data_IF_090948843475
#
_entry.id   IF_090948843475
#
_cell.length_a   1.000
_cell.length_b   1.000
_cell.length_c   1.000
_cell.angle_alpha   90.00
_cell.angle_beta   90.00
_cell.angle_gamma   90.00
#
_symmetry.space_group_name_H-M   'P 1'
#
loop_
_entity.id
_entity.type
_entity.pdbx_description
1 polymer ?
#
# COMPACT_ATOMS: atom_id res chain seq x y z
N UNK A 1 -2.19 13.90 -14.90
CA UNK A 1 -1.81 14.09 -14.03
C UNK A 1 -0.58 12.71 -13.51
N UNK A 2 0.65 12.67 -12.70
CA UNK A 2 1.70 11.76 -13.10
C UNK A 2 1.25 11.49 -11.23
N UNK A 3 1.01 10.94 -10.97
CA UNK A 3 0.56 10.26 -9.61
C UNK A 3 1.30 9.28 -8.97
N UNK A 4 2.55 9.82 -8.71
CA UNK A 4 3.53 8.87 -8.54
C UNK A 4 4.98 9.73 -8.20
N UNK A 5 5.67 9.01 -6.83
CA UNK A 5 6.67 9.38 -6.50
C UNK A 5 7.55 8.65 -6.50
N UNK A 6 8.29 8.72 -6.92
CA UNK A 6 9.44 7.75 -7.63
C UNK A 6 10.96 8.14 -7.23
N UNK A 7 11.30 6.87 -6.31
CA UNK A 7 12.72 7.03 -5.80
C UNK A 7 13.46 5.71 -6.76
N UNK A 8 14.90 6.07 -6.87
CA UNK A 8 15.79 4.81 -7.31
C UNK A 8 16.70 4.41 -6.52
N UNK A 9 17.20 3.40 -5.88
CA UNK A 9 17.84 2.88 -5.29
C UNK A 9 17.59 3.42 -3.98
N UNK A 10 16.75 4.03 -3.00
CA UNK A 10 16.59 4.55 -1.84
C UNK A 10 15.42 4.19 -0.63
N UNK A 11 16.09 4.45 0.01
CA UNK A 11 14.86 4.09 1.53
C UNK A 11 14.45 5.27 1.72
N UNK A 12 13.58 5.75 2.69
CA UNK A 12 12.57 6.87 2.70
C UNK A 12 12.20 6.72 3.68
N UNK A 13 11.95 7.64 4.86
CA UNK A 13 11.65 7.49 6.14
C UNK A 13 10.53 8.51 6.71
N UNK A 14 9.19 8.38 6.65
CA UNK A 14 8.62 9.36 7.23
C UNK A 14 8.55 8.66 8.81
N UNK A 15 8.52 9.32 9.30
CA UNK A 15 8.94 9.57 11.10
C UNK A 15 7.85 10.71 12.27
N UNK A 16 7.42 10.67 12.81
CA UNK A 16 7.20 11.58 13.85
C UNK A 16 8.79 11.68 14.66
N UNK A 17 8.81 13.18 14.97
CA UNK A 17 9.58 13.73 15.93
C UNK A 17 9.17 14.50 16.98
N UNK A 18 8.84 13.84 18.42
CA UNK A 18 8.41 14.69 19.20
C UNK A 18 7.50 14.28 20.06
N UNK A 19 6.60 14.85 21.14
CA UNK A 19 5.68 14.47 22.09
C UNK A 19 4.04 15.14 20.82
N UNK A 20 3.01 14.41 21.33
CA UNK A 20 1.77 14.66 21.15
C UNK A 20 1.32 13.83 20.12
N UNK A 21 0.09 14.37 19.20
CA UNK A 21 -0.61 12.95 18.39
C UNK A 21 0.13 12.40 17.70
N UNK A 22 -0.33 11.60 16.46
CA UNK A 22 0.63 11.33 15.32
C UNK A 22 0.37 11.94 14.07
N UNK A 23 1.01 12.38 13.38
CA UNK A 23 0.84 13.14 12.06
C UNK A 23 -0.07 12.28 11.37
N UNK A 24 -0.54 13.01 10.52
CA UNK A 24 -1.70 12.04 9.37
C UNK A 24 -1.20 12.28 8.32
N UNK A 25 -0.60 10.95 7.60
CA UNK A 25 -0.34 10.87 5.96
C UNK A 25 -2.01 10.35 5.18
N UNK A 26 -2.17 11.82 4.87
CA UNK A 26 -3.52 11.50 4.13
C UNK A 26 -3.56 10.71 2.33
N UNK A 27 -3.27 9.88 2.13
CA UNK A 27 -3.23 9.37 0.82
C UNK A 27 -4.37 10.08 -0.18
N UNK A 28 -3.98 10.53 -1.19
CA UNK A 28 -5.06 11.04 -2.44
C UNK A 28 -5.46 10.06 -3.14
N UNK A 29 -6.47 9.74 -4.14
CA UNK A 29 -6.98 9.57 -5.37
C UNK A 29 -7.27 10.49 -6.22
N UNK A 30 -7.42 9.95 -7.84
CA UNK A 30 -7.47 11.06 -8.80
C UNK A 30 -7.80 9.90 -9.85
N UNK A 31 -8.57 10.98 -11.26
CA UNK A 31 -9.31 9.90 -12.17
C UNK A 31 -8.08 10.27 -13.09
N UNK A 32 -7.62 8.73 -13.51
CA UNK A 32 -6.07 8.14 -14.90
C UNK A 32 -7.56 8.18 -15.66
N UNK A 33 -7.01 8.75 -16.66
CA UNK A 33 -7.21 8.64 -18.41
C UNK A 33 -5.60 7.89 -19.15
N UNK A 34 -6.41 6.61 -19.45
CA UNK A 34 -5.96 5.02 -20.26
C UNK A 34 -5.46 6.26 -21.63
N UNK A 35 -4.22 5.33 -22.16
CA UNK A 35 -3.84 5.53 -23.52
C UNK A 35 -4.92 5.63 -24.77
N UNK A 36 -5.76 4.79 -24.06
CA UNK A 36 -7.36 4.50 -25.24
C UNK A 36 -8.44 5.51 -24.96
N UNK A 37 -7.97 6.32 -23.69
CA UNK A 37 -9.15 7.16 -23.54
C UNK A 37 -10.06 6.73 -22.08
N UNK A 38 -9.86 5.97 -21.65
CA UNK A 38 -10.73 4.94 -20.48
C UNK A 38 -10.94 5.47 -19.39
N UNK A 39 -11.59 6.28 -18.62
CA UNK A 39 -11.44 6.89 -17.27
C UNK A 39 -11.41 5.67 -16.30
N UNK A 40 -10.49 6.03 -14.99
CA UNK A 40 -10.43 5.53 -13.86
C UNK A 40 -10.32 5.75 -12.48
N UNK A 41 -10.27 5.54 -11.12
CA UNK A 41 -10.19 5.82 -10.23
C UNK A 41 -8.39 5.16 -9.85
N UNK A 42 -7.65 6.37 -9.50
CA UNK A 42 -6.22 5.74 -9.67
C UNK A 42 -5.78 6.24 -7.92
N UNK A 43 -4.57 5.45 -7.17
CA UNK A 43 -4.28 6.03 -5.63
C UNK A 43 -2.67 6.86 -6.05
N UNK A 44 -2.28 7.99 -5.43
CA UNK A 44 -0.66 8.14 -5.88
C UNK A 44 -0.14 7.53 -5.12
N UNK A 45 1.08 7.24 -5.65
CA UNK A 45 1.71 5.79 -5.09
C UNK A 45 3.47 6.45 -5.34
N UNK A 46 3.68 5.53 -3.69
CA UNK A 46 5.49 5.48 -4.40
C UNK A 46 5.48 4.00 -5.26
N UNK A 47 6.56 4.57 -6.28
CA UNK A 47 7.42 3.44 -7.05
C UNK A 47 8.80 3.56 -6.89
N UNK A 48 9.71 2.35 -5.88
CA UNK A 48 11.00 2.31 -6.29
C UNK A 48 11.81 1.62 -7.18
N UNK A 49 11.92 2.15 -7.95
CA UNK A 49 13.23 1.59 -9.22
C UNK A 49 14.43 1.31 -8.40
N UNK A 50 14.88 0.27 -9.36
CA UNK A 50 16.07 -0.57 -9.02
C UNK A 50 15.87 -0.89 -7.27
N UNK A 51 15.15 -0.81 -7.01
CA UNK A 51 15.25 -1.28 -4.91
C UNK A 51 14.98 0.04 -4.23
N UNK A 52 14.05 -0.44 -3.01
CA UNK A 52 14.02 0.50 -2.32
C UNK A 52 13.00 0.12 -0.81
N UNK A 53 12.75 0.92 -0.42
CA UNK A 53 11.39 0.93 0.96
C UNK A 53 11.26 2.25 1.41
N UNK A 54 10.12 2.15 1.76
CA UNK A 54 9.69 3.01 2.24
C UNK A 54 9.10 2.92 4.31
N UNK A 55 9.42 3.49 4.82
CA UNK A 55 9.70 3.05 6.93
C UNK A 55 8.52 4.33 6.77
N UNK A 56 7.31 3.73 7.28
CA UNK A 56 6.34 4.90 7.90
C UNK A 56 6.09 4.34 10.03
N UNK A 57 6.76 5.23 10.78
CA UNK A 57 6.73 5.60 12.14
C UNK A 57 6.08 6.34 13.38
N UNK A 58 5.23 5.85 13.82
CA UNK A 58 4.01 6.87 14.67
C UNK A 58 3.71 7.86 13.86
N UNK A 59 3.19 7.42 12.81
CA UNK A 59 2.47 8.31 11.66
C UNK A 59 0.94 7.74 11.29
N UNK A 60 -0.87 8.43 11.77
CA UNK A 60 -1.61 7.59 11.39
C UNK A 60 -1.84 7.96 9.61
N UNK A 61 -2.63 6.99 9.23
CA UNK A 61 -2.38 7.10 7.48
C UNK A 61 -3.70 7.17 6.92
N UNK A 62 -4.21 7.69 6.12
CA UNK A 62 -5.84 7.82 6.08
C UNK A 62 -5.69 7.12 4.19
N UNK A 63 -6.33 5.76 4.06
CA UNK A 63 -6.49 5.60 2.29
C UNK A 63 -7.48 6.03 1.85
N UNK A 64 -7.21 6.56 0.97
CA UNK A 64 -8.76 7.53 -0.21
C UNK A 64 -9.82 6.42 -0.54
N UNK A 65 -10.61 7.16 -0.62
CA UNK A 65 -11.65 6.24 -0.96
C UNK A 65 -11.67 6.99 -2.40
N UNK A 66 -12.92 6.18 -4.00
CA UNK A 66 -12.73 6.77 -4.73
C UNK A 66 -12.93 8.39 -5.20
N UNK A 67 -12.17 9.17 -5.97
CA UNK A 67 -12.27 10.40 -6.86
C UNK A 67 -13.75 10.58 -7.40
N UNK A 68 -13.76 9.41 -8.29
CA UNK A 68 -14.97 9.55 -8.83
C UNK A 68 -16.36 8.05 -8.56
N UNK A 69 -17.07 8.46 -7.78
CA UNK A 69 -17.95 6.96 -7.73
C UNK A 69 -18.22 6.17 -8.67
N UNK A 70 -18.51 6.76 -10.04
CA UNK A 70 -19.18 6.55 -10.79
C UNK A 70 -17.95 5.73 -11.81
N UNK A 71 -16.75 5.88 -11.42
CA UNK A 71 -15.34 4.85 -12.36
C UNK A 71 -15.70 3.77 -11.36
N UNK A 72 -14.49 3.17 -11.85
CA UNK A 72 -13.84 1.92 -11.67
C UNK A 72 -12.46 1.90 -11.31
N UNK A 73 -11.92 1.41 -10.33
CA UNK A 73 -10.33 1.48 -9.90
C UNK A 73 -9.84 0.69 -10.83
N UNK A 74 -8.67 1.31 -11.34
CA UNK A 74 -7.29 0.93 -11.88
C UNK A 74 -6.59 0.11 -11.03
N UNK A 75 -6.02 -0.62 -11.76
CA UNK A 75 -4.67 -1.49 -11.03
C UNK A 75 -4.10 -0.99 -10.17
N UNK A 76 -3.71 0.25 -10.22
CA UNK A 76 -3.03 1.66 -8.93
C UNK A 76 -3.55 1.70 -8.30
N UNK A 77 -3.53 1.11 -7.08
CA UNK A 77 -4.66 1.25 -5.88
C UNK A 77 -4.03 0.89 -4.79
N UNK A 78 -2.96 1.52 -4.74
CA UNK A 78 -1.68 0.96 -3.58
C UNK A 78 -0.97 1.94 -3.62
N UNK A 79 -0.58 2.02 -2.12
CA UNK A 79 0.52 3.42 -1.90
C UNK A 79 1.67 2.90 -2.08
N UNK A 80 2.32 1.33 -2.19
CA UNK A 80 3.41 1.39 -2.64
C UNK A 80 2.80 -0.06 -3.19
N UNK A 81 3.20 1.04 -5.00
CA UNK A 81 3.17 -0.07 -6.45
C UNK A 81 4.20 -0.87 -6.46
N UNK A 82 4.33 -1.86 -7.27
CA UNK A 82 4.88 -2.53 -7.55
C UNK A 82 6.32 -1.86 -8.87
N UNK A 83 7.04 -2.39 -8.96
CA UNK A 83 8.57 -1.87 -10.22
C UNK A 83 8.64 -3.69 -10.59
N UNK A 84 8.62 -3.72 -11.90
CA UNK A 84 9.06 -5.23 -12.23
C UNK A 84 10.19 -5.59 -12.25
N UNK A 85 10.62 -6.85 -11.67
CA UNK A 85 11.55 -7.40 -11.55
C UNK A 85 12.96 -6.69 -10.09
N UNK A 86 12.03 -5.64 -9.45
CA UNK A 86 12.85 -4.90 -8.84
C UNK A 86 12.27 -5.27 -7.33
N UNK A 87 13.08 -5.55 -5.61
CA UNK A 87 12.54 -5.88 -5.05
C UNK A 87 11.79 -4.77 -4.02
N UNK A 88 10.59 -4.36 -3.54
CA UNK A 88 10.09 -3.08 -2.57
C UNK A 88 9.90 -3.43 -1.13
N UNK A 89 10.03 -2.97 -0.28
CA UNK A 89 9.92 -3.12 1.17
C UNK A 89 8.78 -1.83 1.78
N UNK A 90 8.05 -2.05 2.35
CA UNK A 90 6.70 -1.20 3.10
C UNK A 90 7.30 -1.56 4.25
N UNK A 91 7.80 -0.68 5.38
CA UNK A 91 7.46 -1.08 7.13
C UNK A 91 6.76 -0.07 7.55
N UNK A 92 5.81 -0.22 9.11
CA UNK A 92 4.88 0.71 8.91
C UNK A 92 4.85 0.16 10.62
N UNK A 93 5.16 1.23 11.62
CA UNK A 93 5.32 0.94 13.20
C UNK A 93 5.17 2.02 14.10
N UNK A 94 3.79 1.46 15.01
CA UNK A 94 2.61 2.71 15.68
C UNK A 94 2.07 3.64 14.54
N UNK A 95 0.93 3.81 15.22
CA UNK A 95 -0.26 4.36 14.65
C UNK A 95 -1.42 3.13 14.07
N UNK A 96 -2.41 4.41 13.34
CA UNK A 96 -3.53 3.70 12.68
C UNK A 96 -3.41 3.95 11.26
N UNK A 97 -3.78 3.18 10.61
CA UNK A 97 -3.96 3.22 9.17
C UNK A 97 -5.73 2.92 9.08
N UNK A 98 -6.40 4.21 8.35
CA UNK A 98 -8.21 3.82 8.28
C UNK A 98 -8.16 4.06 6.68
N UNK A 99 -8.96 3.01 6.52
CA UNK A 99 -9.03 2.51 4.83
C UNK A 99 -11.27 2.84 4.58
N UNK A 100 -10.98 3.68 3.27
CA UNK A 100 -12.44 4.09 3.35
C UNK A 100 -12.97 3.64 2.37
N UNK A 101 -12.46 2.69 1.06
CA UNK A 101 -13.09 1.69 0.47
C UNK A 101 -12.19 0.21 0.40
N UNK A 102 -12.90 -0.88 0.47
CA UNK A 102 -12.23 -2.71 0.44
C UNK A 102 -11.22 -2.60 -0.58
N UNK A 103 -11.39 -1.71 -2.12
CA UNK A 103 -10.29 -1.86 -3.19
C UNK A 103 -9.14 -1.12 -2.76
N UNK A 104 -8.58 -0.62 -2.42
CA UNK A 104 -7.27 0.20 -1.83
C UNK A 104 -6.62 -0.72 -0.97
N UNK A 105 -5.71 -1.00 -0.80
CA UNK A 105 -4.71 -1.29 0.17
C UNK A 105 -3.07 -0.60 0.27
N UNK A 106 -2.45 -1.04 0.74
CA UNK A 106 -0.97 -0.93 1.03
C UNK A 106 -0.07 -1.21 0.20
N UNK A 107 0.02 -2.24 -0.39
CA UNK A 107 0.68 -2.79 -1.44
C UNK A 107 0.20 -3.77 -2.42
N UNK A 108 0.78 -3.89 -3.96
CA UNK A 108 0.68 -4.55 -4.73
C UNK A 108 1.95 -5.39 -5.17
N UNK A 109 1.78 -6.84 -5.63
CA UNK A 109 2.81 -7.05 -6.10
C UNK A 109 2.72 -7.89 -7.59
N UNK A 110 3.01 -7.42 -8.62
CA UNK A 110 3.34 -8.25 -9.59
C UNK A 110 4.26 -7.86 -10.72
N UNK A 111 3.84 -8.87 -12.18
CA UNK A 111 5.30 -8.99 -12.89
C UNK A 111 6.49 -9.30 -12.36
N UNK A 112 6.76 -10.09 -11.54
CA UNK A 112 8.14 -10.82 -11.13
C UNK A 112 8.44 -10.40 -10.13
N UNK A 113 7.88 -9.04 -9.46
CA UNK A 113 8.41 -8.35 -8.18
C UNK A 113 8.06 -8.57 -6.64
N UNK A 114 8.95 -8.90 -6.01
CA UNK A 114 8.66 -9.29 -4.84
C UNK A 114 8.30 -7.73 -3.56
N UNK A 115 7.69 -8.11 -3.09
CA UNK A 115 7.33 -6.93 -1.87
C UNK A 115 7.20 -7.25 -0.66
N UNK A 116 7.67 -6.77 0.49
CA UNK A 116 7.99 -7.10 1.71
C UNK A 116 7.22 -5.88 2.47
N UNK A 117 6.21 -5.95 3.29
CA UNK A 117 5.09 -5.92 4.16
C UNK A 117 5.57 -6.00 5.91
N UNK A 118 5.98 -4.73 6.83
CA UNK A 118 6.05 -5.23 7.94
C UNK A 118 5.29 -4.32 9.10
N UNK A 119 4.58 -5.06 9.44
CA UNK A 119 3.58 -4.33 10.44
C UNK A 119 4.15 -4.55 11.90
N UNK A 120 3.80 -3.29 12.56
CA UNK A 120 4.27 -3.53 14.05
C UNK A 120 3.50 -2.30 14.91
N UNK A 121 2.94 -3.05 15.77
CA UNK A 121 2.08 -1.94 16.72
C UNK A 121 1.55 -1.34 16.40
N UNK A 122 0.19 -1.66 15.10
CA UNK A 122 -0.36 -0.80 13.88
C UNK A 122 -1.70 -1.44 14.21
N UNK A 123 -2.87 -0.36 14.02
CA UNK A 123 -4.38 -0.64 14.17
C UNK A 123 -4.25 -0.71 12.29
N UNK A 124 -5.30 -1.25 12.01
CA UNK A 124 -5.74 -1.20 10.95
C UNK A 124 -7.52 -0.87 11.06
N UNK A 125 -7.94 -0.07 10.55
CA UNK A 125 -9.44 0.19 10.93
C UNK A 125 -9.93 0.65 9.89
N UNK A 126 -11.02 -0.50 9.03
CA UNK A 126 -12.23 -0.13 8.35
C UNK A 126 -11.89 -0.79 6.81
N UNK A 127 -12.57 -1.00 5.80
CA UNK A 127 -12.95 -2.13 4.82
C UNK A 127 -11.57 -1.95 3.97
N UNK A 128 -10.51 -2.92 3.96
CA UNK A 128 -9.40 -3.03 3.11
C UNK A 128 -8.34 -3.91 3.36
N UNK A 129 -7.85 -4.07 2.40
CA UNK A 129 -6.75 -5.41 2.98
C UNK A 129 -5.32 -4.32 2.48
N UNK A 130 -4.84 -5.41 3.27
CA UNK A 130 -2.95 -4.52 3.66
C UNK A 130 -2.35 -5.03 1.89
N UNK A 131 -2.57 -6.60 1.35
CA UNK A 131 -2.41 -6.54 0.34
C UNK A 131 -3.77 -6.66 -1.00
N UNK A 132 -3.28 -5.49 -1.40
CA UNK A 132 -4.98 -5.85 -2.41
C UNK A 132 -4.15 -6.45 -3.88
N UNK A 133 -3.41 -6.71 -4.36
CA UNK A 133 -3.10 -8.10 -5.29
C UNK A 133 -1.85 -8.25 -5.35
N UNK A 134 -1.58 -10.19 -5.52
CA UNK A 134 -0.03 -10.11 -5.93
C UNK A 134 -0.07 -11.43 -6.85
N UNK A 135 -0.78 -11.05 -8.27
CA UNK A 135 -1.48 -11.86 -9.41
C UNK A 135 -0.19 -12.68 -10.02
N UNK A 136 0.78 -11.72 -9.96
CA UNK A 136 2.07 -11.81 -10.51
C UNK A 136 3.27 -12.01 -9.99
N UNK A 137 3.01 -11.75 -8.65
CA UNK A 137 4.46 -10.99 -7.68
C UNK A 137 4.52 -12.30 -6.47
N UNK A 138 5.16 -11.89 -5.85
CA UNK A 138 5.72 -12.05 -4.16
C UNK A 138 5.07 -11.20 -3.50
N UNK A 139 4.40 -11.19 -2.20
CA UNK A 139 4.09 -10.34 -1.23
C UNK A 139 4.53 -11.63 -0.09
N UNK A 140 5.76 -10.69 0.79
CA UNK A 140 5.58 -11.24 2.12
C UNK A 140 5.20 -10.23 3.47
N UNK A 141 4.45 -11.11 4.29
CA UNK A 141 4.03 -10.17 5.22
C UNK A 141 4.22 -10.44 6.62
N UNK A 142 5.53 -9.67 7.35
CA UNK A 142 5.24 -9.84 8.38
C UNK A 142 4.76 -9.04 9.68
N UNK A 143 4.07 -9.69 10.78
CA UNK A 143 3.49 -8.70 11.12
C UNK A 143 3.79 -8.84 12.86
N UNK A 144 4.01 -8.14 13.96
CA UNK A 144 4.15 -8.12 15.06
C UNK A 144 3.19 -6.85 15.94
N UNK A 145 2.19 -7.13 17.04
CA UNK A 145 1.20 -6.68 17.52
C UNK A 145 0.39 -6.09 16.81
N UNK A 146 -0.40 -6.47 15.66
CA UNK A 146 -1.50 -6.12 14.73
C UNK A 146 -2.47 -6.24 14.92
N UNK A 147 -4.02 -5.13 15.52
CA UNK A 147 -5.34 -4.84 15.53
C UNK A 147 -6.12 -4.82 14.30
N UNK A 148 -6.87 -5.46 13.71
CA UNK A 148 -7.89 -5.45 12.98
C UNK A 148 -9.58 -5.00 13.22
N UNK A 149 -9.75 -4.17 12.86
CA UNK A 149 -11.03 -3.26 13.15
C UNK A 149 -12.12 -3.23 11.62
N UNK A 150 -13.00 -3.01 12.40
CA UNK A 150 -14.25 -2.41 11.28
C UNK A 150 -14.07 -3.23 9.47
N UNK A 151 -13.72 -4.63 9.27
CA UNK A 151 -13.30 -4.90 8.37
C UNK A 151 -12.15 -4.96 7.42
N UNK A 152 -10.96 -4.70 8.09
CA UNK A 152 -9.92 -4.35 7.71
C UNK A 152 -9.49 -6.14 7.64
N UNK A 153 -8.24 -6.06 6.78
CA UNK A 153 -8.00 -7.64 6.39
C UNK A 153 -6.11 -7.29 6.21
N UNK A 154 -5.90 -8.58 6.40
CA UNK A 154 -4.15 -9.00 6.11
C UNK A 154 -4.61 -9.89 5.29
N UNK A 155 -5.29 -9.58 3.66
CA UNK A 155 -5.53 -10.63 2.85
C UNK A 155 -4.01 -11.44 2.02
N UNK A 156 -4.14 -12.54 1.94
CA UNK A 156 -3.26 -13.38 1.39
C UNK A 156 -3.57 -13.12 0.28
N UNK A 157 -3.24 -12.01 -0.68
CA UNK A 157 -3.17 -11.85 -1.86
C UNK A 157 -3.02 -12.55 -3.37
N UNK A 158 -2.56 -14.13 -2.41
CA UNK A 158 -1.87 -15.61 -3.40
C UNK A 158 -2.28 -16.66 -2.92
N UNK A 159 -1.87 -17.73 -3.44
CA UNK A 159 -2.23 -19.59 -2.95
C UNK A 159 -1.05 -19.47 -1.98
N UNK A 160 -0.76 -20.02 -0.98
CA UNK A 160 -0.26 -20.33 0.20
C UNK A 160 0.52 -22.02 -0.77
N UNK A 161 2.20 -21.51 -1.11
CA UNK A 161 2.77 -22.90 -1.99
C UNK A 161 2.71 -22.32 -3.15
N UNK A 162 1.98 -21.53 -3.93
CA UNK A 162 2.61 -21.16 -5.48
C UNK A 162 3.17 -19.55 -5.59
N UNK A 163 2.68 -18.70 -4.23
CA UNK A 163 3.18 -16.99 -4.57
C UNK A 163 3.19 -16.63 -3.28
N UNK A 164 3.49 -17.63 -2.09
CA UNK A 164 3.51 -16.61 -0.74
C UNK A 164 4.58 -17.84 0.20
N UNK A 165 5.54 -17.39 1.47
CA UNK A 165 5.98 -17.74 1.94
C UNK A 165 5.53 -16.96 3.34
N UNK A 166 4.87 -17.40 4.43
CA UNK A 166 4.40 -17.06 5.95
C UNK A 166 4.90 -17.47 6.71
N UNK A 167 5.30 -16.98 7.61
CA UNK A 167 6.27 -16.81 9.13
C UNK A 167 5.54 -16.64 10.19
#
# INVERSE_FOLDING_TARGET
MNGKIRSYNKNVVLQKTGVGANPELQQGAYVYISGNGSEYNAVYRWVFEGGGSLAIRNVDISLPGKSNPALAWTSRRAIVAYSSQVGSALSISGGTISGADAQVGLVSAHTGNRVEINLASVTLDGPFAVIINADNGVSLVGTYSVTLQNGAQIADGGTLGANMLKN
#
